data_IF_491153077590
#
_entry.id   IF_491153077590
#
_cell.length_a   1.000
_cell.length_b   1.000
_cell.length_c   1.000
_cell.angle_alpha   90.00
_cell.angle_beta   90.00
_cell.angle_gamma   90.00
#
_symmetry.space_group_name_H-M   'P 1'
#
loop_
_entity.id
_entity.type
_entity.pdbx_description
1 polymer ?
#
# COMPACT_ATOMS: atom_id res chain seq x y z
N UNK A 1 1.20 10.09 -15.07
CA UNK A 1 1.27 8.92 -14.63
C UNK A 1 1.15 7.98 -15.51
N UNK A 2 1.68 6.56 -16.12
CA UNK A 2 1.58 5.30 -16.56
C UNK A 2 0.10 4.56 -15.89
N UNK A 3 -1.32 4.79 -15.99
CA UNK A 3 -2.54 3.41 -15.72
C UNK A 3 -1.81 2.07 -16.29
N UNK A 4 -1.59 1.51 -15.71
CA UNK A 4 -1.45 -0.27 -16.04
C UNK A 4 -2.74 -0.82 -16.69
N UNK A 5 -2.90 -1.26 -17.85
CA UNK A 5 -4.13 -1.67 -17.97
C UNK A 5 -5.07 -3.24 -17.22
N UNK A 6 -3.82 -3.78 -16.47
CA UNK A 6 -4.20 -4.73 -15.37
C UNK A 6 -5.07 -3.99 -14.42
N UNK A 7 -6.05 -4.87 -14.05
CA UNK A 7 -7.14 -4.33 -13.03
C UNK A 7 -6.20 -4.97 -11.41
N UNK A 8 -5.33 -5.91 -11.33
CA UNK A 8 -5.05 -5.82 -10.32
C UNK A 8 -2.97 -6.35 -10.26
N UNK A 9 -2.43 -6.05 -9.54
CA UNK A 9 -1.04 -6.39 -10.04
C UNK A 9 -0.67 -7.46 -9.63
N UNK A 10 0.89 -8.17 -9.98
CA UNK A 10 1.23 -9.32 -10.06
C UNK A 10 1.54 -9.54 -8.17
N UNK A 11 1.82 -10.78 -7.90
CA UNK A 11 2.41 -10.90 -6.99
C UNK A 11 3.91 -10.44 -6.61
N UNK A 12 4.66 -10.17 -6.23
CA UNK A 12 6.00 -9.51 -5.88
C UNK A 12 6.07 -8.55 -6.95
N UNK A 13 4.71 -7.75 -7.56
CA UNK A 13 5.29 -6.43 -8.22
C UNK A 13 5.32 -5.13 -7.72
N UNK A 14 6.53 -4.37 -7.99
CA UNK A 14 6.79 -3.08 -7.42
C UNK A 14 5.39 -2.08 -7.37
N UNK A 15 4.71 -1.48 -6.67
CA UNK A 15 3.75 -0.61 -7.11
C UNK A 15 3.77 0.69 -6.16
N UNK A 16 3.52 1.76 -6.60
CA UNK A 16 2.96 3.17 -6.21
C UNK A 16 1.79 3.43 -5.40
N UNK A 17 1.76 3.56 -4.31
CA UNK A 17 0.54 3.81 -3.76
C UNK A 17 0.41 5.29 -2.54
N UNK A 18 -0.76 5.78 -2.24
CA UNK A 18 -0.79 6.73 -1.63
C UNK A 18 -1.43 6.14 -0.07
N UNK A 19 -1.16 6.87 1.52
CA UNK A 19 -1.56 5.83 2.19
C UNK A 19 -2.78 6.91 2.59
N UNK A 20 -3.62 6.40 2.92
CA UNK A 20 -5.21 7.06 3.02
C UNK A 20 -6.17 6.90 4.57
N UNK A 21 -5.56 5.65 4.73
CA UNK A 21 -5.40 5.38 6.56
C UNK A 21 -4.40 4.74 7.53
N UNK A 22 -4.10 5.28 8.71
CA UNK A 22 -3.43 4.15 9.20
C UNK A 22 -3.97 3.80 10.67
N UNK A 23 -4.46 2.28 10.63
CA UNK A 23 -4.75 1.82 12.05
C UNK A 23 -3.48 1.21 13.11
N UNK A 24 -3.87 0.73 13.95
CA UNK A 24 -2.73 0.18 14.83
C UNK A 24 -2.54 -1.40 14.00
N UNK A 25 -3.45 -1.74 13.51
CA UNK A 25 -2.49 -3.31 13.22
C UNK A 25 -2.06 -3.28 11.64
N UNK A 26 -2.64 -2.20 11.07
CA UNK A 26 -2.29 -2.21 9.46
C UNK A 26 -2.47 -0.89 8.80
N UNK A 27 -1.76 -0.70 7.27
CA UNK A 27 -2.38 0.38 6.99
C UNK A 27 -3.21 0.19 5.75
N UNK A 28 -4.46 0.83 5.19
CA UNK A 28 -4.94 1.23 4.05
C UNK A 28 -4.24 2.43 3.55
N UNK A 29 -3.95 1.57 1.81
CA UNK A 29 -3.22 2.24 1.02
C UNK A 29 -3.66 2.25 -0.43
N UNK A 30 -3.91 3.24 -1.16
CA UNK A 30 -4.17 3.24 -3.03
C UNK A 30 -3.38 3.20 -3.69
N UNK A 31 -3.55 2.70 -4.51
CA UNK A 31 -2.80 1.76 -5.66
C UNK A 31 -3.17 3.12 -6.76
N UNK A 32 -1.65 4.00 -7.20
CA UNK A 32 -2.50 5.11 -8.33
C UNK A 32 -2.34 4.45 -9.42
N UNK A 33 -1.55 3.83 -10.02
CA UNK A 33 -1.05 3.10 -10.90
C UNK A 33 -2.29 2.39 -11.31
N UNK A 34 -3.06 1.37 -10.50
CA UNK A 34 -4.36 0.89 -10.75
C UNK A 34 -5.83 1.11 -10.62
N UNK A 35 -5.93 2.25 -10.65
CA UNK A 35 -7.34 2.96 -10.60
C UNK A 35 -7.90 3.38 -9.28
N UNK A 36 -6.62 3.71 -8.32
CA UNK A 36 -7.14 4.02 -6.89
C UNK A 36 -7.41 2.63 -6.25
N UNK A 37 -7.01 1.52 -6.63
CA UNK A 37 -7.11 0.29 -5.79
C UNK A 37 -6.92 0.00 -4.32
N UNK A 38 -7.89 -0.21 -3.56
CA UNK A 38 -7.59 -0.21 -2.35
C UNK A 38 -6.91 -1.79 -1.95
N UNK A 39 -5.57 -1.14 -1.38
CA UNK A 39 -4.92 -2.52 -0.54
C UNK A 39 -4.48 -2.11 0.92
N UNK A 40 -4.30 -3.19 1.78
CA UNK A 40 -3.82 -3.19 2.99
C UNK A 40 -2.58 -3.61 3.02
N UNK A 41 -1.93 -2.89 4.04
CA UNK A 41 -0.43 -2.97 4.53
C UNK A 41 -0.61 -3.68 6.24
N UNK A 42 -0.32 -5.17 5.97
CA UNK A 42 -0.33 -5.61 7.76
C UNK A 42 1.18 -4.90 8.20
N UNK A 43 0.46 -4.30 9.49
CA UNK A 43 1.87 -3.67 10.09
C UNK A 43 3.29 -4.43 10.23
N UNK A 44 3.24 -5.49 9.96
CA UNK A 44 4.17 -7.07 10.56
C UNK A 44 5.23 -6.73 9.50
N UNK A 45 4.60 -6.09 8.17
CA UNK A 45 5.18 -6.15 6.67
C UNK A 45 5.58 -5.23 6.40
N UNK A 46 5.29 -3.62 6.99
CA UNK A 46 6.00 -2.21 6.99
C UNK A 46 7.11 -2.23 7.36
N UNK A 47 7.41 -2.93 8.02
CA UNK A 47 9.11 -3.26 8.61
C UNK A 47 9.30 -4.27 9.98
N UNK A 48 10.71 -4.67 9.77
CA UNK A 48 10.99 -5.72 11.08
C UNK A 48 11.36 -4.96 12.50
N UNK A 49 11.27 -3.56 12.09
CA UNK A 49 11.21 -2.92 13.46
C UNK A 49 10.36 -2.12 13.90
N UNK A 50 10.08 -1.77 15.37
CA UNK A 50 8.97 -1.26 16.25
C UNK A 50 9.27 0.26 15.69
N UNK A 51 8.29 0.60 14.63
CA UNK A 51 8.20 2.33 14.37
C UNK A 51 7.04 2.88 15.41
N UNK A 52 7.52 4.24 15.68
CA UNK A 52 6.65 4.15 17.09
C UNK A 52 5.82 5.92 16.74
N UNK A 53 5.90 6.05 15.81
CA UNK A 53 5.45 7.45 14.94
C UNK A 53 5.54 7.49 13.27
N UNK A 54 4.61 7.66 12.61
CA UNK A 54 4.49 7.68 11.04
C UNK A 54 4.17 9.40 10.75
N UNK A 55 4.39 10.39 11.75
CA UNK A 55 3.93 11.56 10.89
C UNK A 55 4.34 12.78 10.42
#
# INVERSE_FOLDING_TARGET
MVKKRKQLPDVNELVIGTVRRIYDHGAFVTLDEYNDLEAYIPLNEVSHTWFRNIR
#
